data_IF_560139615342
#
_entry.id   IF_560139615342
#
_cell.length_a   1.000
_cell.length_b   1.000
_cell.length_c   1.000
_cell.angle_alpha   90.00
_cell.angle_beta   90.00
_cell.angle_gamma   90.00
#
_symmetry.space_group_name_H-M   'P 1'
#
loop_
_entity.id
_entity.type
_entity.pdbx_description
1 polymer ?
#
# COMPACT_ATOMS: atom_id res chain seq x y z
N UNK A 1 8.06 12.77 -30.16
CA UNK A 1 7.36 13.51 -28.78
C UNK A 1 5.76 13.46 -27.82
N UNK A 2 4.72 12.65 -28.48
CA UNK A 2 3.82 12.17 -27.62
C UNK A 2 4.55 10.90 -27.36
N UNK A 3 5.48 9.88 -27.45
CA UNK A 3 6.46 8.46 -26.48
C UNK A 3 7.07 9.54 -24.88
N UNK A 4 7.57 10.81 -25.02
CA UNK A 4 8.06 11.40 -24.03
C UNK A 4 6.99 11.89 -22.94
N UNK A 5 6.11 12.32 -23.57
CA UNK A 5 4.63 12.66 -22.98
C UNK A 5 4.15 11.51 -22.25
N UNK A 6 4.04 10.39 -22.77
CA UNK A 6 3.50 9.27 -22.00
C UNK A 6 4.26 8.56 -20.97
N UNK A 7 5.59 8.32 -21.42
CA UNK A 7 7.09 7.90 -20.59
C UNK A 7 6.70 8.83 -19.63
N UNK A 8 6.69 10.16 -19.60
CA UNK A 8 6.61 11.15 -18.30
C UNK A 8 5.19 11.33 -17.52
N UNK A 9 3.65 11.09 -18.14
CA UNK A 9 2.64 10.80 -17.38
C UNK A 9 3.36 9.51 -16.95
N UNK A 10 3.46 7.85 -17.16
CA UNK A 10 3.16 6.88 -16.63
C UNK A 10 4.20 7.09 -14.99
N UNK A 11 5.18 7.58 -15.21
CA UNK A 11 6.25 7.71 -14.32
C UNK A 11 5.94 8.92 -13.18
N UNK A 12 4.83 9.89 -13.36
CA UNK A 12 4.39 11.15 -12.89
C UNK A 12 3.02 10.36 -11.99
N UNK A 13 2.22 9.66 -12.27
CA UNK A 13 1.06 8.38 -11.99
C UNK A 13 1.99 7.41 -11.02
N UNK A 14 2.86 6.92 -11.32
CA UNK A 14 3.47 5.88 -10.83
C UNK A 14 3.78 6.37 -8.86
N UNK A 15 4.89 7.39 -9.40
CA UNK A 15 5.29 8.67 -8.09
C UNK A 15 4.24 8.65 -7.55
N UNK A 16 2.93 9.76 -7.76
CA UNK A 16 2.03 9.81 -7.48
C UNK A 16 1.35 8.95 -6.32
N UNK A 17 1.30 7.64 -7.19
CA UNK A 17 0.60 6.26 -6.20
C UNK A 17 1.59 5.84 -5.23
N UNK A 18 3.17 6.23 -5.34
CA UNK A 18 3.86 5.65 -4.03
C UNK A 18 4.05 7.13 -3.46
N UNK A 19 3.79 7.96 -3.52
CA UNK A 19 3.54 8.84 -2.20
C UNK A 19 2.23 8.71 -1.78
N UNK A 20 0.80 8.76 -2.21
CA UNK A 20 -0.25 9.04 -1.72
C UNK A 20 -0.53 7.05 -1.03
N UNK A 21 0.45 6.20 -1.73
CA UNK A 21 0.57 5.05 -0.60
C UNK A 21 1.37 5.23 0.69
N UNK A 22 2.57 6.26 0.39
CA UNK A 22 3.39 6.44 1.84
C UNK A 22 2.59 7.31 3.03
N UNK A 23 1.71 8.14 2.03
CA UNK A 23 1.06 9.46 3.56
C UNK A 23 -0.21 8.23 3.86
N UNK A 24 -0.75 7.29 3.16
CA UNK A 24 -1.72 5.80 3.99
C UNK A 24 -1.22 5.39 4.92
N UNK A 25 0.36 5.18 4.60
CA UNK A 25 1.21 3.98 5.86
C UNK A 25 0.94 5.17 7.24
N UNK A 26 1.16 6.37 6.94
CA UNK A 26 1.17 7.34 7.85
C UNK A 26 0.03 7.58 8.77
N UNK A 27 -1.46 6.96 8.24
CA UNK A 27 -2.65 7.02 9.34
C UNK A 27 -2.15 6.26 10.48
N UNK A 28 -1.41 4.76 9.96
CA UNK A 28 -1.13 3.79 11.24
C UNK A 28 -0.59 4.57 12.88
N UNK A 29 0.75 5.08 12.40
CA UNK A 29 1.58 5.99 12.89
C UNK A 29 0.43 6.93 13.50
N UNK A 30 -0.51 7.88 13.35
CA UNK A 30 -1.39 8.68 13.54
C UNK A 30 -2.52 8.18 14.75
N UNK A 31 -3.10 7.02 14.46
CA UNK A 31 -4.17 6.36 15.29
C UNK A 31 -3.20 5.70 16.58
N UNK A 32 -1.86 5.21 15.98
CA UNK A 32 -1.38 4.86 17.26
C UNK A 32 -0.84 5.50 18.58
N UNK A 33 -0.65 7.32 17.88
CA UNK A 33 -0.59 8.13 18.65
C UNK A 33 -2.05 8.61 19.30
N UNK A 34 -3.43 8.99 18.85
CA UNK A 34 -4.11 8.91 19.23
C UNK A 34 -4.30 7.52 20.52
N UNK A 35 -4.22 6.86 20.56
CA UNK A 35 -4.19 5.67 21.23
C UNK A 35 -3.41 5.55 22.78
N UNK A 36 -2.44 5.98 22.32
CA UNK A 36 -1.32 5.93 23.46
C UNK A 36 -1.72 7.37 24.34
N UNK A 37 -2.34 8.61 23.57
CA UNK A 37 -2.68 9.70 24.51
C UNK A 37 -4.13 9.65 25.28
N UNK A 38 -4.79 9.25 24.54
CA UNK A 38 -5.97 8.20 25.87
C UNK A 38 -5.75 7.40 26.92
N UNK A 39 -4.78 6.80 26.89
CA UNK A 39 -4.45 5.70 28.10
C UNK A 39 -3.64 6.32 29.38
N UNK A 40 -3.69 6.02 30.44
CA UNK A 40 -3.24 5.93 31.73
C UNK A 40 -1.42 5.77 31.14
N UNK A 41 -0.71 7.02 31.35
CA UNK A 41 0.88 7.16 31.08
C UNK A 41 1.57 5.36 31.38
N UNK A 42 1.26 5.03 32.20
CA UNK A 42 2.09 4.26 33.21
C UNK A 42 2.04 2.45 31.95
N UNK A 43 0.58 2.55 31.04
CA UNK A 43 0.55 1.53 30.60
C UNK A 43 0.19 1.88 28.76
N UNK A 44 1.14 3.12 28.58
CA UNK A 44 0.98 3.47 27.19
C UNK A 44 2.17 2.84 26.43
N UNK A 45 3.43 2.55 26.76
CA UNK A 45 4.03 2.15 25.68
C UNK A 45 3.54 0.12 25.61
N UNK A 46 2.60 -0.28 26.50
CA UNK A 46 2.56 -1.71 25.92
C UNK A 46 1.47 -1.58 24.91
N UNK A 47 0.60 -0.75 24.98
CA UNK A 47 -0.61 -0.19 23.69
C UNK A 47 0.15 0.06 22.64
N UNK A 48 1.45 0.82 22.73
CA UNK A 48 1.83 1.27 21.20
C UNK A 48 2.51 0.38 20.63
N UNK A 49 2.96 -0.51 21.83
CA UNK A 49 3.67 -2.06 21.16
C UNK A 49 3.05 -3.21 20.54
N UNK A 50 1.92 -3.32 21.39
CA UNK A 50 0.30 -3.32 20.21
C UNK A 50 -0.39 -3.27 19.05
N UNK A 51 0.13 -1.48 18.75
CA UNK A 51 -0.69 -1.27 17.79
C UNK A 51 0.03 -1.18 16.51
N UNK A 52 1.87 -1.14 16.88
CA UNK A 52 3.01 -1.56 15.95
C UNK A 52 3.08 -2.52 15.41
N UNK A 53 2.62 -3.78 16.49
CA UNK A 53 2.32 -5.47 15.96
C UNK A 53 1.27 -5.68 15.37
N UNK A 54 0.77 -5.24 15.34
CA UNK A 54 -0.62 -5.29 14.12
C UNK A 54 -0.36 -5.18 12.98
N UNK A 55 0.20 -3.56 13.28
CA UNK A 55 0.89 -3.28 11.71
C UNK A 55 2.09 -4.11 10.95
N UNK A 56 2.62 -4.40 11.80
CA UNK A 56 4.00 -5.24 11.04
C UNK A 56 3.34 -6.67 10.99
N UNK A 57 2.21 -7.26 11.86
CA UNK A 57 1.57 -8.15 10.75
C UNK A 57 0.51 -8.38 9.70
N UNK A 58 0.00 -7.18 9.91
CA UNK A 58 -1.05 -6.90 9.09
C UNK A 58 -0.88 -6.59 7.32
N UNK A 59 0.51 -5.67 7.13
CA UNK A 59 1.15 -5.90 6.08
C UNK A 59 2.39 -6.89 5.58
N UNK A 60 2.48 -7.84 6.41
CA UNK A 60 3.30 -9.05 6.30
C UNK A 60 1.81 -10.22 5.65
N UNK A 61 0.53 -9.93 6.34
CA UNK A 61 -0.40 -10.94 5.66
C UNK A 61 -1.05 -10.30 4.69
N UNK A 62 -0.49 -8.94 4.28
CA UNK A 62 -1.04 -8.69 3.54
C UNK A 62 -0.35 -9.04 2.15
N UNK A 63 0.66 -8.88 2.13
CA UNK A 63 2.19 -9.21 1.55
C UNK A 63 1.97 -10.50 1.24
N UNK A 64 1.17 -11.95 1.87
CA UNK A 64 1.29 -12.85 2.07
C UNK A 64 -0.15 -13.57 1.09
N UNK A 65 -1.09 -13.03 1.31
CA UNK A 65 -2.45 -13.63 0.92
C UNK A 65 -3.40 -12.52 0.82
N UNK A 66 -3.51 -11.44 1.50
CA UNK A 66 -4.33 -9.93 0.96
C UNK A 66 -4.37 -9.50 -0.32
N UNK A 67 -3.51 -9.28 -0.90
CA UNK A 67 -3.33 -9.38 -1.95
C UNK A 67 -3.92 -10.21 -3.05
N UNK A 68 -3.74 -11.61 -2.77
CA UNK A 68 -4.14 -12.56 -3.61
C UNK A 68 -5.46 -12.42 -3.32
N UNK A 69 -5.93 -12.09 -1.88
CA UNK A 69 -7.80 -12.35 -1.92
C UNK A 69 -8.34 -10.87 -2.46
N UNK A 70 -7.31 -10.10 -2.28
CA UNK A 70 -8.42 -8.23 -3.04
C UNK A 70 -8.38 -8.50 -4.35
N UNK A 71 -7.30 -9.32 -5.04
CA UNK A 71 -6.97 -8.49 -6.43
C UNK A 71 -7.30 -10.02 -7.11
N UNK A 72 -7.09 -11.25 -6.72
CA UNK A 72 -7.31 -12.98 -7.53
C UNK A 72 -5.39 -12.66 -8.09
N UNK A 73 -4.77 -12.40 -7.30
CA UNK A 73 -3.31 -12.61 -7.82
C UNK A 73 -1.99 -13.15 -6.91
N UNK A 74 -2.27 -13.69 -6.35
CA UNK A 74 -1.22 -14.98 -5.19
C UNK A 74 -0.90 -16.28 -6.30
N UNK A 75 0.73 -16.51 -6.00
CA UNK A 75 1.55 -16.90 -5.09
C UNK A 75 2.31 -15.37 -4.85
N UNK A 76 2.65 -14.51 -4.07
CA UNK A 76 2.72 -13.09 -4.13
C UNK A 76 3.43 -12.14 -5.05
N UNK A 77 3.67 -12.50 -6.41
CA UNK A 77 3.57 -11.54 -7.54
C UNK A 77 3.61 -12.32 -8.99
N UNK A 78 2.32 -13.22 -8.83
CA UNK A 78 2.17 -14.26 -9.88
C UNK A 78 2.03 -13.52 -11.37
N UNK A 79 1.77 -11.90 -10.95
CA UNK A 79 1.51 -11.29 -12.33
C UNK A 79 1.92 -9.56 -12.08
N UNK A 80 3.13 -9.50 -12.07
CA UNK A 80 4.04 -8.28 -12.27
C UNK A 80 4.42 -8.38 -14.03
N UNK A 81 4.18 -9.56 -14.23
CA UNK A 81 3.95 -9.65 -16.12
C UNK A 81 2.61 -9.14 -16.42
N UNK A 82 3.19 -7.95 -17.20
CA UNK A 82 1.84 -6.54 -17.78
C UNK A 82 0.83 -7.55 -17.70
N UNK A 83 -0.65 -7.28 -17.56
CA UNK A 83 -1.68 -7.61 -18.44
C UNK A 83 -1.41 -6.37 -18.61
N UNK A 84 -0.45 -5.53 -19.65
CA UNK A 84 -0.34 -4.68 -20.95
C UNK A 84 -1.26 -5.73 -21.92
N UNK A 85 -2.74 -6.00 -22.09
CA UNK A 85 -3.37 -6.17 -23.49
C UNK A 85 -5.02 -5.63 -22.62
N UNK A 86 -5.28 -4.73 -22.15
CA UNK A 86 -6.54 -4.09 -22.64
C UNK A 86 -6.48 -2.62 -22.94
N UNK A 87 -5.49 -2.13 -23.49
CA UNK A 87 -5.45 -0.51 -24.34
C UNK A 87 -4.86 -1.11 -25.96
N UNK A 88 -4.71 -2.50 -26.58
CA UNK A 88 -3.96 -2.70 -27.38
C UNK A 88 -5.52 -3.32 -28.36
N UNK A 89 -6.65 -3.35 -28.43
CA UNK A 89 -7.38 -3.74 -29.03
C UNK A 89 -8.94 -2.67 -29.06
N UNK A 90 -8.48 -1.21 -29.05
CA UNK A 90 -9.48 -0.46 -29.18
C UNK A 90 -9.03 -0.12 -30.63
N UNK A 91 -8.92 -0.55 -31.54
CA UNK A 91 -8.49 -0.39 -33.15
C UNK A 91 -9.14 -1.60 -33.99
N UNK A 92 -10.23 -1.57 -32.57
CA UNK A 92 -11.55 -2.23 -33.77
C UNK A 92 -12.81 -1.18 -32.99
#
# INVERSE_FOLDING_TARGET
MENQILELQYAIDTFYFLVMGALVMWMAAGFSMLEAGLVRSKNTAEILTKNIGLFAIACTMYMIYGYDLMYGGGAFLSGISGQGETYSNASD
#
